data_IF_879537147177
#
_entry.id   IF_879537147177
#
_cell.length_a   1.000
_cell.length_b   1.000
_cell.length_c   1.000
_cell.angle_alpha   90.00
_cell.angle_beta   90.00
_cell.angle_gamma   90.00
#
_symmetry.space_group_name_H-M   'P 1'
#
loop_
_entity.id
_entity.type
_entity.pdbx_description
1 polymer ?
#
# COMPACT_ATOMS: atom_id res chain seq x y z
N UNK A 1 -13.34 -3.43 -12.41
CA UNK A 1 -13.56 -4.53 -13.13
C UNK A 1 -14.46 -4.54 -13.79
N UNK A 2 -15.63 -5.18 -13.78
CA UNK A 2 -16.64 -5.95 -14.36
C UNK A 2 -17.30 -4.27 -14.88
N UNK A 3 -17.86 -3.46 -14.45
CA UNK A 3 -18.68 -2.65 -14.59
C UNK A 3 -18.18 -1.19 -15.41
N UNK A 4 -16.68 -1.24 -15.52
CA UNK A 4 -15.97 -0.13 -16.18
C UNK A 4 -14.88 -0.37 -17.17
N UNK A 5 -14.01 -0.97 -16.71
CA UNK A 5 -12.67 -1.33 -17.27
C UNK A 5 -12.95 -2.69 -18.25
N UNK A 6 -13.92 -3.23 -18.23
CA UNK A 6 -13.97 -4.47 -18.80
C UNK A 6 -14.88 -4.14 -20.07
N UNK A 7 -16.31 -3.58 -20.04
CA UNK A 7 -16.82 -3.34 -21.25
C UNK A 7 -16.37 -2.12 -22.13
N UNK A 8 -15.46 -1.38 -21.37
CA UNK A 8 -14.12 -0.31 -22.29
C UNK A 8 -13.33 -1.08 -22.92
N UNK A 9 -12.87 -2.26 -22.98
CA UNK A 9 -11.38 -2.57 -23.36
C UNK A 9 -12.10 -3.83 -24.14
N UNK A 10 -12.73 -4.64 -23.90
CA UNK A 10 -13.15 -6.03 -24.19
C UNK A 10 -13.22 -5.91 -26.01
N UNK A 11 -13.51 -5.00 -26.63
CA UNK A 11 -13.88 -4.80 -28.21
C UNK A 11 -11.85 -4.29 -28.51
N UNK A 12 -11.46 -3.80 -27.72
CA UNK A 12 -9.70 -3.90 -28.14
C UNK A 12 -9.03 -5.23 -28.07
N UNK A 13 -9.68 -5.94 -26.59
CA UNK A 13 -9.07 -7.32 -27.23
C UNK A 13 -9.27 -7.89 -27.90
N UNK A 14 -10.61 -7.86 -28.45
CA UNK A 14 -11.48 -8.84 -29.64
C UNK A 14 -10.32 -8.34 -31.06
N UNK A 15 -9.96 -7.14 -31.12
CA UNK A 15 -9.34 -6.43 -32.14
C UNK A 15 -7.85 -7.36 -32.24
N UNK A 16 -7.53 -7.11 -30.93
CA UNK A 16 -5.80 -7.71 -31.17
C UNK A 16 -5.89 -9.50 -31.12
N UNK A 17 -6.73 -10.03 -31.31
CA UNK A 17 -7.09 -11.56 -31.08
C UNK A 17 -7.14 -12.19 -29.63
N UNK A 18 -7.38 -11.66 -28.78
CA UNK A 18 -7.60 -12.01 -27.65
C UNK A 18 -8.76 -12.85 -27.31
N UNK A 19 -8.78 -14.54 -26.93
CA UNK A 19 -9.90 -15.20 -27.82
C UNK A 19 -10.55 -15.48 -26.51
N UNK A 20 -10.43 -15.16 -25.25
CA UNK A 20 -10.93 -15.06 -23.65
C UNK A 20 -10.49 -14.83 -23.00
N UNK A 21 -11.35 -14.01 -22.10
CA UNK A 21 -11.35 -13.07 -20.92
C UNK A 21 -12.66 -13.43 -19.41
N UNK A 22 -11.58 -13.96 -18.55
CA UNK A 22 -12.72 -14.30 -17.63
C UNK A 22 -12.32 -13.72 -16.33
N UNK A 23 -13.38 -13.46 -15.51
CA UNK A 23 -12.85 -13.01 -14.06
C UNK A 23 -13.12 -13.97 -13.51
N UNK A 24 -12.30 -15.35 -12.94
CA UNK A 24 -12.63 -16.28 -11.39
C UNK A 24 -12.51 -15.46 -10.19
N UNK A 25 -13.68 -15.44 -9.57
CA UNK A 25 -13.38 -15.21 -7.95
C UNK A 25 -13.87 -16.09 -6.93
N UNK A 26 -13.28 -16.97 -6.42
CA UNK A 26 -13.71 -17.50 -5.54
C UNK A 26 -13.67 -16.92 -4.39
N UNK A 27 -14.77 -16.56 -3.40
CA UNK A 27 -15.38 -16.24 -2.28
C UNK A 27 -15.19 -16.95 -1.50
N UNK A 28 -15.24 -18.14 -1.32
CA UNK A 28 -14.71 -19.26 -0.23
C UNK A 28 -13.38 -19.35 -0.33
N UNK A 29 -12.32 -19.00 -1.23
CA UNK A 29 -11.04 -19.27 -1.16
C UNK A 29 -10.36 -17.98 -1.45
N UNK A 30 -11.24 -16.90 -1.19
CA UNK A 30 -10.20 -15.77 -1.95
C UNK A 30 -9.87 -15.46 -0.37
N UNK A 31 -8.67 -15.12 -0.07
CA UNK A 31 -8.11 -14.63 0.38
C UNK A 31 -7.62 -13.38 0.78
N UNK A 32 -9.25 -12.54 0.84
CA UNK A 32 -9.19 -11.23 0.75
C UNK A 32 -8.65 -10.51 2.06
N UNK A 33 -7.55 -9.63 2.10
CA UNK A 33 -6.86 -9.46 3.51
C UNK A 33 -8.06 -8.31 4.09
N UNK A 34 -7.49 -8.91 5.65
CA UNK A 34 -8.72 -8.48 6.60
C UNK A 34 -9.09 -6.61 6.90
N UNK A 35 -7.33 -6.20 5.61
CA UNK A 35 -7.27 -4.72 5.74
C UNK A 35 -7.45 -4.22 4.18
N UNK A 36 -8.08 -3.03 4.23
CA UNK A 36 -8.50 -2.32 2.95
C UNK A 36 -7.32 -1.53 2.29
N UNK A 37 -6.41 -0.98 3.52
CA UNK A 37 -4.82 -0.38 2.94
C UNK A 37 -3.58 -0.44 3.86
N UNK A 38 -2.48 -0.71 3.33
CA UNK A 38 -1.38 -0.31 4.30
C UNK A 38 -0.45 0.98 3.81
N UNK A 39 0.39 1.45 4.93
CA UNK A 39 0.91 2.35 4.99
C UNK A 39 1.92 2.31 5.04
N UNK A 40 3.10 2.67 4.69
CA UNK A 40 4.26 2.22 5.26
C UNK A 40 5.07 3.81 5.01
N UNK A 41 6.20 4.23 6.17
CA UNK A 41 7.06 5.53 6.30
C UNK A 41 8.49 4.97 6.68
N UNK A 42 9.41 5.42 5.69
CA UNK A 42 10.58 4.95 6.06
C UNK A 42 11.09 6.65 6.64
N UNK A 43 11.85 6.07 7.84
CA UNK A 43 13.02 7.54 8.70
C UNK A 43 14.32 6.79 8.28
N UNK A 44 15.39 7.18 8.06
CA UNK A 44 16.71 7.39 7.89
C UNK A 44 17.04 7.21 9.18
N UNK A 45 16.49 7.67 10.65
CA UNK A 45 17.19 7.37 11.96
C UNK A 45 15.91 7.50 12.75
N UNK A 46 15.68 6.22 13.86
CA UNK A 46 15.03 6.22 14.86
C UNK A 46 14.81 7.59 15.76
N UNK A 47 15.43 8.59 15.93
CA UNK A 47 15.81 9.85 16.47
C UNK A 47 14.85 10.56 15.28
N UNK A 48 15.16 10.62 13.98
CA UNK A 48 14.47 11.46 12.83
C UNK A 48 12.79 11.41 13.41
N UNK A 49 12.34 9.82 13.71
CA UNK A 49 10.66 9.59 13.86
C UNK A 49 10.25 10.03 15.33
N UNK A 50 11.80 10.22 16.19
CA UNK A 50 11.56 10.91 17.50
C UNK A 50 11.44 12.35 17.67
N UNK A 51 11.86 13.01 17.02
CA UNK A 51 11.71 14.51 16.48
C UNK A 51 10.44 14.68 16.07
N UNK A 52 10.30 13.66 14.74
CA UNK A 52 8.51 13.98 14.10
C UNK A 52 7.53 13.97 15.13
N UNK A 53 7.64 12.96 15.66
CA UNK A 53 6.57 13.07 17.26
C UNK A 53 6.57 14.34 18.26
N UNK A 54 7.41 14.87 18.31
CA UNK A 54 7.94 15.75 19.04
C UNK A 54 7.44 17.12 19.03
N UNK A 55 7.24 17.66 17.04
CA UNK A 55 6.85 18.47 16.32
C UNK A 55 5.87 18.98 17.02
N UNK A 56 5.33 20.21 17.30
CA UNK A 56 4.51 21.18 17.19
C UNK A 56 3.11 21.28 16.66
N UNK A 57 3.32 21.02 15.05
CA UNK A 57 2.69 20.93 14.28
C UNK A 57 1.62 19.38 14.13
N UNK A 58 2.80 18.79 14.11
CA UNK A 58 2.36 16.96 14.19
C UNK A 58 0.89 16.79 15.78
N UNK A 59 1.64 17.49 16.76
CA UNK A 59 0.89 17.12 17.75
C UNK A 59 -0.31 17.66 17.43
N UNK A 60 -0.63 19.11 17.12
CA UNK A 60 -1.90 19.73 16.87
C UNK A 60 -2.65 19.20 15.57
N UNK A 61 -2.00 19.05 14.59
CA UNK A 61 -2.52 18.51 13.46
C UNK A 61 -3.21 16.80 13.08
N UNK A 62 -2.10 16.36 13.17
CA UNK A 62 -2.08 14.83 13.27
C UNK A 62 -1.84 13.53 14.20
N UNK A 63 -2.08 14.15 15.53
CA UNK A 63 -2.15 13.31 16.68
C UNK A 63 -3.79 13.23 16.41
N UNK A 64 -4.55 12.24 16.19
CA UNK A 64 -5.58 11.77 16.44
C UNK A 64 -5.98 11.71 15.16
N UNK A 65 -5.96 12.24 14.19
CA UNK A 65 -6.60 12.48 12.43
C UNK A 65 -6.83 11.19 12.22
N UNK A 66 -6.04 10.27 12.46
CA UNK A 66 -6.18 8.57 12.01
C UNK A 66 -7.62 8.18 12.56
N UNK A 67 -7.94 8.22 13.49
CA UNK A 67 -9.57 8.47 14.06
C UNK A 67 -10.45 8.84 13.43
N UNK A 68 -10.25 9.72 12.53
CA UNK A 68 -11.16 10.47 11.70
C UNK A 68 -11.50 9.69 10.77
N UNK A 69 -10.36 8.74 9.76
CA UNK A 69 -11.40 7.98 8.67
C UNK A 69 -10.49 6.27 9.10
N UNK A 70 -9.97 6.29 10.01
CA UNK A 70 -9.31 4.82 10.09
C UNK A 70 -9.90 3.85 10.95
N UNK A 71 -10.59 2.69 11.16
CA UNK A 71 -10.92 1.51 12.14
C UNK A 71 -9.66 1.38 12.98
N UNK A 72 -9.26 2.39 14.01
CA UNK A 72 -8.12 1.84 14.64
C UNK A 72 -7.56 0.93 15.47
N UNK A 73 -8.97 0.27 16.01
CA UNK A 73 -9.16 -1.01 16.72
C UNK A 73 -9.02 -2.60 15.72
N UNK A 74 -9.09 -2.12 14.57
CA UNK A 74 -8.64 -3.19 13.59
C UNK A 74 -7.20 -2.60 13.05
N UNK A 75 -7.05 -1.81 12.54
CA UNK A 75 -5.36 -0.80 12.80
C UNK A 75 -4.30 -2.07 13.39
N UNK A 76 -4.02 -2.24 12.40
CA UNK A 76 -2.20 -2.76 13.28
C UNK A 76 -1.03 -1.97 12.71
N UNK A 77 -0.04 -2.18 13.48
CA UNK A 77 1.12 -0.67 13.70
C UNK A 77 2.47 -2.16 13.53
N UNK A 78 3.50 -2.00 12.94
CA UNK A 78 4.80 -2.72 13.12
C UNK A 78 5.77 -1.76 12.51
N UNK A 79 6.64 -1.70 13.98
CA UNK A 79 8.35 -0.64 13.66
C UNK A 79 8.91 -1.86 13.48
N UNK A 80 9.74 -1.65 12.35
CA UNK A 80 10.81 -2.65 11.89
C UNK A 80 12.42 -1.72 11.24
N UNK A 81 13.21 -2.88 10.75
CA UNK A 81 14.09 -2.24 10.20
C UNK A 81 13.99 -2.78 8.51
N UNK A 82 14.39 -1.98 7.62
CA UNK A 82 14.70 -2.70 6.15
C UNK A 82 15.99 -2.49 5.84
N UNK A 83 16.34 -3.52 5.50
CA UNK A 83 17.30 -3.69 4.11
C UNK A 83 17.15 -4.16 2.89
N UNK A 84 17.82 -3.09 2.35
CA UNK A 84 17.65 -3.19 0.41
C UNK A 84 18.57 -3.49 -0.13
N UNK A 85 18.38 -4.67 -0.86
CA UNK A 85 19.56 -5.68 -1.54
C UNK A 85 19.76 -5.52 -2.78
N UNK A 86 18.58 -4.78 -3.65
CA UNK A 86 18.21 -4.40 -5.39
C UNK A 86 17.51 -3.10 -5.29
N UNK A 87 18.13 -2.33 -5.86
CA UNK A 87 17.01 -1.53 -5.78
C UNK A 87 17.25 -0.44 -7.50
N UNK A 88 16.45 -0.51 -8.35
CA UNK A 88 16.60 -0.23 -9.76
C UNK A 88 17.42 -0.81 -10.67
N UNK A 89 17.14 -2.60 -9.89
CA UNK A 89 18.43 -3.14 -11.12
C UNK A 89 19.66 -3.44 -10.59
N UNK A 90 20.14 -2.59 -9.54
CA UNK A 90 21.52 -2.33 -8.99
C UNK A 90 21.39 -2.92 -7.58
N UNK A 91 22.27 -4.02 -7.10
CA UNK A 91 22.86 -4.61 -6.15
C UNK A 91 23.28 -3.08 -4.99
N UNK A 92 22.61 -2.87 -4.26
CA UNK A 92 22.87 -2.00 -3.17
C UNK A 92 23.01 -2.79 -1.70
N UNK A 93 23.66 -1.62 -0.96
CA UNK A 93 24.20 -2.46 0.72
C UNK A 93 23.11 -1.33 1.82
N UNK A 94 22.14 -1.87 1.90
CA UNK A 94 21.44 -0.82 2.73
C UNK A 94 20.30 0.24 1.41
N UNK A 95 19.21 0.62 2.61
CA UNK A 95 18.75 1.97 2.27
C UNK A 95 19.45 3.36 1.48
N UNK A 96 19.51 3.25 0.22
CA UNK A 96 20.14 4.89 0.07
C UNK A 96 19.60 5.86 0.05
N UNK A 97 19.83 6.97 0.45
CA UNK A 97 19.56 8.23 0.69
C UNK A 97 19.29 9.17 -0.81
#
# INVERSE_FOLDING_TARGET
>A
MVNVSAPLTKDLMVKYGVKRWTQLFDRQMANVADFDCFSQVFFKSLEDYKRMKEDPWYKEHLVGDHEKFADTKRSMMTIGWVEEYIRDGEVVDGLKD
#
